data_IF_654103470670
#
_entry.id   IF_654103470670
#
_cell.length_a   1.000
_cell.length_b   1.000
_cell.length_c   1.000
_cell.angle_alpha   90.00
_cell.angle_beta   90.00
_cell.angle_gamma   90.00
#
_symmetry.space_group_name_H-M   'P 1'
#
loop_
_entity.id
_entity.type
_entity.pdbx_description
1 polymer ?
2 polymer ?
3 non-polymer ?
4 non-polymer ?
5 non-polymer ?
6 non-polymer ?
7 non-polymer ?
8 water ?
#
# COMPACT_ATOMS: atom_id res chain seq x y z
N UNK A 1 -9.87 -1.62 -30.12
CA UNK A 1 -8.81 -1.49 -29.07
C UNK A 1 -8.92 -2.62 -28.05
N UNK A 2 -7.81 -2.90 -27.37
CA UNK A 2 -7.76 -3.96 -26.36
C UNK A 2 -6.99 -3.50 -25.11
N UNK A 3 -7.45 -3.95 -23.96
CA UNK A 3 -6.96 -3.44 -22.67
C UNK A 3 -5.51 -3.83 -22.35
N UNK A 4 -5.02 -4.91 -22.94
CA UNK A 4 -3.65 -5.36 -22.69
C UNK A 4 -2.63 -4.48 -23.42
N UNK A 5 -3.07 -3.78 -24.46
CA UNK A 5 -2.20 -2.83 -25.17
C UNK A 5 -2.53 -1.40 -24.79
N UNK A 6 -1.56 -0.70 -24.22
CA UNK A 6 -1.69 0.73 -23.94
C UNK A 6 -2.83 1.03 -22.96
N UNK A 7 -3.18 0.04 -22.14
CA UNK A 7 -4.34 0.12 -21.24
C UNK A 7 -5.64 0.36 -22.00
N UNK A 8 -5.68 -0.03 -23.27
CA UNK A 8 -6.86 0.20 -24.11
C UNK A 8 -7.17 1.67 -24.36
N UNK A 9 -6.20 2.53 -24.08
CA UNK A 9 -6.38 3.98 -24.15
C UNK A 9 -7.04 4.59 -22.92
N UNK A 10 -7.41 3.75 -21.96
CA UNK A 10 -8.13 4.22 -20.75
C UNK A 10 -7.18 4.89 -19.78
N UNK A 11 -7.66 5.90 -19.08
CA UNK A 11 -6.87 6.55 -18.03
C UNK A 11 -6.73 5.63 -16.83
N UNK A 12 -7.81 4.90 -16.50
CA UNK A 12 -7.84 3.99 -15.35
C UNK A 12 -8.15 2.57 -15.79
N UNK A 13 -9.36 2.07 -15.53
CA UNK A 13 -9.66 0.66 -15.72
C UNK A 13 -10.28 0.38 -17.09
N UNK A 14 -10.12 -0.85 -17.57
CA UNK A 14 -10.51 -1.22 -18.93
C UNK A 14 -11.13 -2.62 -18.95
N UNK A 15 -12.26 -2.76 -19.64
CA UNK A 15 -12.92 -4.05 -19.87
C UNK A 15 -13.01 -4.33 -21.35
N UNK A 16 -12.60 -5.53 -21.76
CA UNK A 16 -12.83 -6.01 -23.14
C UNK A 16 -14.24 -6.59 -23.23
N UNK A 17 -14.91 -6.32 -24.35
CA UNK A 17 -16.26 -6.82 -24.59
C UNK A 17 -16.32 -7.59 -25.90
N UNK A 18 -17.37 -8.39 -26.05
CA UNK A 18 -17.52 -9.27 -27.21
C UNK A 18 -17.65 -8.45 -28.50
N UNK A 19 -16.68 -8.64 -29.40
CA UNK A 19 -16.55 -7.84 -30.62
C UNK A 19 -15.30 -6.97 -30.52
N UNK A 20 -15.20 -5.97 -31.39
CA UNK A 20 -14.11 -4.99 -31.28
C UNK A 20 -14.53 -3.89 -30.28
N UNK A 21 -15.03 -4.31 -29.12
CA UNK A 21 -15.59 -3.39 -28.13
C UNK A 21 -14.75 -3.31 -26.86
N UNK A 22 -14.71 -2.11 -26.29
CA UNK A 22 -13.94 -1.84 -25.09
C UNK A 22 -14.71 -0.81 -24.25
N UNK A 23 -14.72 -0.97 -22.93
CA UNK A 23 -15.30 0.03 -22.05
C UNK A 23 -14.29 0.43 -20.99
N UNK A 24 -14.02 1.72 -20.88
CA UNK A 24 -13.17 2.22 -19.79
C UNK A 24 -14.05 2.50 -18.58
N UNK A 25 -13.46 2.42 -17.39
CA UNK A 25 -14.18 2.73 -16.17
C UNK A 25 -13.27 3.52 -15.24
N UNK A 26 -13.85 4.12 -14.22
CA UNK A 26 -13.10 4.92 -13.27
C UNK A 26 -13.38 4.44 -11.85
N UNK A 27 -12.42 4.66 -10.97
CA UNK A 27 -12.54 4.36 -9.55
C UNK A 27 -13.65 5.19 -8.93
N UNK A 28 -14.18 4.74 -7.80
CA UNK A 28 -15.11 5.54 -7.04
C UNK A 28 -14.46 6.90 -6.77
N UNK A 29 -15.28 7.96 -6.82
CA UNK A 29 -14.79 9.32 -6.64
C UNK A 29 -14.35 9.99 -7.93
N UNK A 30 -14.56 9.29 -9.04
CA UNK A 30 -14.25 9.79 -10.38
C UNK A 30 -15.40 9.47 -11.31
N UNK A 31 -15.54 10.27 -12.37
CA UNK A 31 -16.49 9.97 -13.44
C UNK A 31 -15.79 9.97 -14.79
N UNK A 32 -16.32 9.19 -15.73
CA UNK A 32 -15.76 9.05 -17.07
C UNK A 32 -16.27 10.18 -17.94
N UNK A 33 -15.35 10.82 -18.66
CA UNK A 33 -15.70 11.91 -19.56
C UNK A 33 -16.25 11.36 -20.87
N UNK A 34 -16.80 12.26 -21.69
CA UNK A 34 -17.41 11.89 -22.97
C UNK A 34 -16.44 11.33 -24.01
N UNK A 35 -15.14 11.55 -23.82
CA UNK A 35 -14.13 10.90 -24.66
C UNK A 35 -14.07 9.38 -24.44
N UNK A 36 -14.71 8.90 -23.36
CA UNK A 36 -14.79 7.48 -23.06
C UNK A 36 -13.55 6.89 -22.44
N UNK A 37 -12.56 7.73 -22.14
CA UNK A 37 -11.26 7.25 -21.61
C UNK A 37 -10.79 8.00 -20.36
N UNK A 38 -11.07 9.30 -20.26
CA UNK A 38 -10.57 10.13 -19.17
C UNK A 38 -11.45 10.07 -17.94
N UNK A 39 -10.82 10.21 -16.77
CA UNK A 39 -11.52 10.18 -15.48
C UNK A 39 -11.28 11.52 -14.79
N UNK A 40 -12.36 12.13 -14.28
CA UNK A 40 -12.28 13.39 -13.56
C UNK A 40 -12.84 13.21 -12.15
N UNK A 41 -12.17 13.79 -11.13
CA UNK A 41 -12.70 13.70 -9.77
C UNK A 41 -14.11 14.25 -9.61
N UNK A 42 -14.89 13.60 -8.76
CA UNK A 42 -16.24 14.03 -8.43
C UNK A 42 -16.37 14.41 -6.95
N UNK A 43 -15.28 14.23 -6.22
CA UNK A 43 -15.24 14.54 -4.78
C UNK A 43 -13.98 15.34 -4.48
N UNK A 44 -13.92 15.91 -3.27
CA UNK A 44 -12.81 16.76 -2.87
C UNK A 44 -11.49 16.00 -2.74
N UNK A 45 -11.56 14.77 -2.20
CA UNK A 45 -10.38 13.97 -1.90
C UNK A 45 -10.45 12.60 -2.56
N UNK A 46 -10.34 12.56 -3.90
CA UNK A 46 -10.33 11.31 -4.62
C UNK A 46 -9.09 10.51 -4.31
N UNK A 47 -9.17 9.19 -4.35
CA UNK A 47 -7.99 8.38 -4.06
C UNK A 47 -6.85 8.66 -5.04
N UNK A 48 -5.62 8.53 -4.55
CA UNK A 48 -4.45 8.55 -5.42
C UNK A 48 -4.03 9.91 -5.94
N UNK A 49 -4.64 10.98 -5.42
CA UNK A 49 -4.23 12.34 -5.75
C UNK A 49 -3.74 13.04 -4.49
N UNK A 50 -2.76 13.92 -4.65
CA UNK A 50 -2.09 14.58 -3.53
C UNK A 50 -2.53 16.04 -3.49
N UNK A 51 -3.47 16.38 -2.59
CA UNK A 51 -4.09 17.71 -2.57
C UNK A 51 -3.12 18.89 -2.66
N UNK A 52 -2.04 18.86 -1.89
CA UNK A 52 -1.15 20.05 -1.88
C UNK A 52 -0.45 20.25 -3.23
N UNK A 53 -0.25 19.16 -3.98
CA UNK A 53 0.33 19.25 -5.32
C UNK A 53 -0.72 19.57 -6.38
N UNK A 54 -1.93 19.03 -6.23
CA UNK A 54 -3.04 19.37 -7.13
C UNK A 54 -3.39 20.86 -7.04
N UNK A 55 -3.31 21.42 -5.83
CA UNK A 55 -3.49 22.86 -5.63
C UNK A 55 -2.29 23.66 -6.16
N UNK A 56 -1.09 23.10 -6.02
CA UNK A 56 0.14 23.76 -6.44
C UNK A 56 0.14 24.10 -7.94
N UNK A 57 -0.55 23.28 -8.74
CA UNK A 57 -0.68 23.49 -10.19
C UNK A 57 -2.06 23.99 -10.65
N UNK A 58 -2.99 24.17 -9.71
CA UNK A 58 -4.33 24.66 -10.03
C UNK A 58 -4.33 26.16 -10.30
N UNK B 1 13.68 3.49 5.97
CA UNK B 1 14.10 3.72 4.58
C UNK B 1 15.57 4.14 4.55
N UNK B 2 16.37 3.41 3.77
CA UNK B 2 17.79 3.71 3.58
C UNK B 2 17.99 4.41 2.23
N UNK B 3 18.68 5.55 2.25
CA UNK B 3 19.08 6.23 1.02
C UNK B 3 17.98 7.02 0.32
N UNK B 4 16.90 7.32 1.04
CA UNK B 4 15.83 8.14 0.49
C UNK B 4 15.92 9.58 0.96
N UNK B 5 14.77 10.24 1.02
CA UNK B 5 14.67 11.62 1.45
C UNK B 5 13.41 11.80 2.26
N UNK B 6 13.32 12.91 2.97
CA UNK B 6 12.10 13.24 3.70
C UNK B 6 10.97 13.42 2.69
N UNK B 7 9.83 12.78 2.96
CA UNK B 7 8.62 13.01 2.20
C UNK B 7 8.04 14.34 2.67
N UNK B 8 7.98 15.35 1.79
CA UNK B 8 7.43 16.62 2.24
C UNK B 8 6.04 16.41 2.85
N UNK B 9 5.80 17.07 3.98
CA UNK B 9 4.56 16.89 4.73
C UNK B 9 3.35 17.00 3.81
N UNK B 10 2.50 15.97 3.83
CA UNK B 10 1.30 15.94 3.00
C UNK B 10 1.47 15.31 1.63
N UNK B 11 2.70 14.97 1.23
CA UNK B 11 2.94 14.36 -0.08
C UNK B 11 2.87 12.82 -0.09
N UNK B 12 2.72 12.22 1.08
CA UNK B 12 2.49 10.80 1.25
C UNK B 12 1.21 10.62 2.09
N UNK B 13 0.07 11.17 1.66
CA UNK B 13 -1.08 11.32 2.55
C UNK B 13 -1.83 10.01 2.92
N UNK B 14 -1.46 8.92 2.26
CA UNK B 14 -2.05 7.61 2.52
C UNK B 14 -1.22 6.77 3.49
N UNK B 15 -0.07 7.30 3.92
CA UNK B 15 0.81 6.56 4.80
C UNK B 15 0.16 6.43 6.18
N UNK B 16 0.21 5.22 6.74
CA UNK B 16 -0.30 4.95 8.09
C UNK B 16 0.88 4.55 8.97
N UNK B 17 0.83 4.99 10.22
CA UNK B 17 1.74 4.53 11.26
C UNK B 17 0.94 3.65 12.20
N UNK B 18 1.43 2.43 12.43
CA UNK B 18 0.81 1.52 13.39
C UNK B 18 1.60 1.52 14.69
N UNK B 19 0.89 1.67 15.81
CA UNK B 19 1.49 1.71 17.15
C UNK B 19 0.92 0.62 18.02
N UNK B 20 1.76 0.04 18.88
CA UNK B 20 1.28 -0.85 19.93
C UNK B 20 1.80 -0.35 21.28
N UNK B 21 0.88 -0.03 22.18
CA UNK B 21 1.21 0.60 23.45
C UNK B 21 2.08 1.85 23.24
N UNK B 22 1.77 2.60 22.18
CA UNK B 22 2.45 3.85 21.89
C UNK B 22 3.74 3.72 21.10
N UNK B 23 4.22 2.49 20.93
CA UNK B 23 5.52 2.23 20.29
C UNK B 23 5.31 1.89 18.81
N UNK B 24 6.20 2.38 17.98
CA UNK B 24 6.18 2.10 16.55
C UNK B 24 6.21 0.60 16.27
N UNK B 25 5.23 0.11 15.53
CA UNK B 25 5.18 -1.27 15.08
C UNK B 25 5.55 -1.43 13.62
N UNK B 26 4.83 -0.71 12.76
CA UNK B 26 4.88 -0.94 11.32
C UNK B 26 4.22 0.22 10.59
N UNK B 27 4.28 0.19 9.27
CA UNK B 27 3.52 1.11 8.44
C UNK B 27 2.28 0.43 7.90
N UNK B 28 1.54 1.19 7.11
CA UNK B 28 0.35 0.69 6.45
C UNK B 28 -0.08 1.68 5.38
N UNK B 29 -1.11 1.33 4.62
CA UNK B 29 -1.62 2.19 3.57
C UNK B 29 -3.13 2.33 3.67
N UNK B 30 -3.60 3.57 3.74
CA UNK B 30 -5.04 3.84 3.74
C UNK B 30 -5.58 3.65 2.31
N UNK B 31 -6.62 2.83 2.17
CA UNK B 31 -7.26 2.65 0.84
C UNK B 31 -8.70 3.14 0.74
N UNK B 32 -9.29 3.46 1.89
CA UNK B 32 -10.52 4.24 1.93
C UNK B 32 -10.68 4.70 3.38
N UNK B 33 -11.81 5.28 3.77
CA UNK B 33 -11.86 5.94 5.08
C UNK B 33 -11.83 5.01 6.30
N UNK B 34 -12.09 3.71 6.14
CA UNK B 34 -12.06 2.78 7.28
C UNK B 34 -11.08 1.60 7.11
N UNK B 35 -10.45 1.48 5.94
CA UNK B 35 -9.62 0.31 5.64
C UNK B 35 -8.15 0.65 5.37
N UNK B 36 -7.27 -0.12 6.02
CA UNK B 36 -5.81 0.02 5.89
C UNK B 36 -5.20 -1.32 5.49
N UNK B 37 -4.28 -1.30 4.53
CA UNK B 37 -3.55 -2.51 4.14
C UNK B 37 -2.16 -2.45 4.78
N UNK B 38 -1.75 -3.57 5.37
CA UNK B 38 -0.42 -3.66 6.00
C UNK B 38 0.15 -5.05 5.71
N UNK B 39 1.19 -5.45 6.45
CA UNK B 39 1.83 -6.77 6.32
C UNK B 39 1.41 -7.71 7.44
N UNK B 40 1.08 -8.95 7.10
CA UNK B 40 0.70 -9.96 8.10
C UNK B 40 1.77 -10.12 9.18
N UNK B 41 3.05 -10.11 8.79
CA UNK B 41 4.14 -10.41 9.72
C UNK B 41 4.27 -9.39 10.86
N UNK B 42 3.69 -8.21 10.66
CA UNK B 42 3.66 -7.17 11.68
C UNK B 42 2.92 -7.60 12.95
N UNK B 43 2.06 -8.62 12.83
CA UNK B 43 1.19 -9.02 13.92
C UNK B 43 1.56 -10.36 14.55
N UNK B 44 2.74 -10.89 14.21
CA UNK B 44 3.17 -12.20 14.70
C UNK B 44 3.31 -12.26 16.22
N UNK B 45 3.69 -11.15 16.84
CA UNK B 45 4.01 -11.14 18.27
C UNK B 45 3.04 -10.31 19.11
N UNK B 46 1.86 -10.00 18.57
CA UNK B 46 0.88 -9.21 19.27
C UNK B 46 0.23 -10.04 20.38
N UNK B 47 0.22 -9.50 21.59
CA UNK B 47 -0.35 -10.21 22.73
C UNK B 47 -1.73 -9.68 23.03
N UNK B 48 -1.83 -8.37 23.23
CA UNK B 48 -3.11 -7.72 23.43
C UNK B 48 -3.53 -6.99 22.14
N UNK B 49 -4.43 -7.62 21.40
CA UNK B 49 -4.89 -7.06 20.13
C UNK B 49 -5.62 -5.71 20.28
N UNK B 50 -5.98 -5.36 21.51
CA UNK B 50 -6.79 -4.18 21.78
C UNK B 50 -5.98 -2.90 22.02
N UNK B 51 -4.65 -3.02 21.95
CA UNK B 51 -3.74 -1.86 22.10
C UNK B 51 -3.13 -1.40 20.78
N UNK B 52 -3.71 -1.83 19.66
CA UNK B 52 -3.24 -1.43 18.33
C UNK B 52 -3.92 -0.15 17.89
N UNK B 53 -3.11 0.82 17.48
CA UNK B 53 -3.58 2.12 17.03
C UNK B 53 -3.01 2.44 15.66
N UNK B 54 -3.86 2.98 14.77
CA UNK B 54 -3.43 3.48 13.47
C UNK B 54 -3.48 4.99 13.49
N UNK B 55 -2.41 5.62 13.00
CA UNK B 55 -2.34 7.08 12.91
C UNK B 55 -2.22 7.50 11.44
N UNK B 56 -3.13 8.38 11.02
CA UNK B 56 -3.11 9.00 9.70
C UNK B 56 -2.68 10.45 9.86
N UNK B 57 -2.14 11.02 8.79
CA UNK B 57 -1.72 12.42 8.78
C UNK B 57 -0.45 12.68 9.55
N UNK B 58 0.30 11.63 9.87
CA UNK B 58 1.53 11.77 10.62
C UNK B 58 2.66 12.21 9.70
N UNK B 59 3.62 12.93 10.27
CA UNK B 59 4.77 13.35 9.51
C UNK B 59 6.00 13.35 10.40
N UNK B 60 6.05 14.27 11.36
CA UNK B 60 7.18 14.39 12.29
C UNK B 60 6.75 13.84 13.65
N UNK B 61 7.35 12.72 14.04
CA UNK B 61 6.93 12.01 15.25
C UNK B 61 7.27 12.76 16.54
N UNK B 62 8.14 13.75 16.44
CA UNK B 62 8.56 14.52 17.62
C UNK B 62 7.53 15.56 18.04
N UNK B 63 6.56 15.87 17.17
CA UNK B 63 5.61 16.93 17.47
C UNK B 63 4.17 16.56 17.13
N UNK B 64 3.25 17.35 17.65
CA UNK B 64 1.86 17.28 17.31
C UNK B 64 1.51 18.57 16.59
N UNK B 65 1.02 18.48 15.36
CA UNK B 65 0.64 19.68 14.62
C UNK B 65 -0.86 19.79 14.31
N UNK B 66 -1.65 18.79 14.73
CA UNK B 66 -3.09 18.84 14.60
C UNK B 66 -3.68 18.18 13.36
N UNK B 67 -2.81 17.73 12.45
CA UNK B 67 -3.26 17.03 11.24
C UNK B 67 -3.33 15.52 11.46
N UNK B 68 -2.82 15.05 12.59
CA UNK B 68 -2.82 13.63 12.89
C UNK B 68 -4.21 13.18 13.31
N UNK B 69 -4.58 11.97 12.89
CA UNK B 69 -5.84 11.34 13.28
C UNK B 69 -5.56 9.91 13.72
N UNK B 70 -5.87 9.60 14.97
CA UNK B 70 -5.62 8.27 15.53
C UNK B 70 -6.91 7.48 15.63
N UNK B 71 -6.84 6.18 15.33
CA UNK B 71 -7.98 5.29 15.41
C UNK B 71 -7.58 3.96 16.01
N UNK B 72 -8.49 3.37 16.77
CA UNK B 72 -8.31 1.99 17.18
C UNK B 72 -8.51 1.07 15.99
N UNK B 73 -7.75 -0.03 15.98
CA UNK B 73 -7.90 -1.06 14.96
C UNK B 73 -8.89 -2.09 15.47
N UNK B 74 -10.04 -2.18 14.79
CA UNK B 74 -11.16 -3.04 15.19
C UNK B 74 -11.04 -4.47 14.68
N UNK B 75 -10.37 -4.64 13.54
CA UNK B 75 -10.20 -5.97 12.93
C UNK B 75 -8.86 -6.02 12.23
N UNK B 76 -8.17 -7.15 12.37
CA UNK B 76 -6.96 -7.45 11.60
C UNK B 76 -7.26 -8.73 10.86
N UNK B 77 -7.33 -8.66 9.53
CA UNK B 77 -7.70 -9.81 8.70
C UNK B 77 -6.48 -10.32 7.92
N UNK B 78 -6.18 -11.60 8.09
CA UNK B 78 -4.99 -12.21 7.51
C UNK B 78 -5.42 -13.42 6.68
N UNK B 79 -4.78 -13.64 5.52
CA UNK B 79 -5.18 -14.78 4.70
C UNK B 79 -4.84 -16.10 5.38
N UNK B 80 -5.68 -17.11 5.16
CA UNK B 80 -5.49 -18.43 5.75
C UNK B 80 -4.13 -19.04 5.38
N UNK B 81 -3.62 -18.64 4.22
CA UNK B 81 -2.37 -19.18 3.67
C UNK B 81 -1.11 -18.60 4.31
N UNK B 82 -1.24 -17.53 5.09
CA UNK B 82 -0.08 -16.95 5.79
C UNK B 82 0.30 -17.80 7.00
N UNK B 83 1.59 -18.13 7.12
CA UNK B 83 2.10 -18.87 8.28
C UNK B 83 3.02 -17.96 9.08
N UNK B 84 2.67 -17.67 10.34
CA UNK B 84 3.55 -16.85 11.18
C UNK B 84 5.01 -17.30 11.17
N UNK B 85 5.90 -16.32 11.08
CA UNK B 85 7.34 -16.57 11.05
C UNK B 85 7.90 -16.79 9.66
N UNK B 86 7.03 -16.82 8.64
CA UNK B 86 7.46 -17.03 7.27
C UNK B 86 7.12 -15.79 6.40
N UNK B 87 7.43 -15.87 5.11
CA UNK B 87 7.40 -14.70 4.22
C UNK B 87 6.22 -14.66 3.24
N UNK B 88 5.70 -15.82 2.84
CA UNK B 88 4.68 -15.86 1.81
C UNK B 88 3.33 -15.33 2.32
N UNK B 89 2.55 -14.76 1.41
CA UNK B 89 1.22 -14.20 1.70
C UNK B 89 1.24 -13.12 2.78
N UNK B 90 2.19 -12.20 2.67
CA UNK B 90 2.45 -11.22 3.73
C UNK B 90 1.55 -9.98 3.57
N UNK B 91 0.29 -10.15 3.92
CA UNK B 91 -0.70 -9.07 3.77
C UNK B 91 -1.71 -9.14 4.90
N UNK B 92 -2.16 -7.97 5.34
CA UNK B 92 -3.20 -7.85 6.36
C UNK B 92 -4.12 -6.70 5.99
N UNK B 93 -5.42 -6.90 6.21
CA UNK B 93 -6.43 -5.87 5.99
C UNK B 93 -6.99 -5.45 7.34
N UNK B 94 -6.87 -4.16 7.65
CA UNK B 94 -7.24 -3.63 8.95
C UNK B 94 -8.46 -2.75 8.84
N UNK B 95 -9.47 -3.01 9.68
CA UNK B 95 -10.66 -2.18 9.79
C UNK B 95 -10.48 -1.21 10.95
N UNK B 96 -10.61 0.08 10.69
CA UNK B 96 -10.56 1.09 11.75
C UNK B 96 -11.88 1.12 12.51
N UNK B 97 -11.84 1.49 13.79
CA UNK B 97 -13.05 1.50 14.61
C UNK B 97 -14.01 2.61 14.21
N UNK B 98 -13.47 3.67 13.61
CA UNK B 98 -14.22 4.83 13.15
C UNK B 98 -13.50 5.34 11.92
N UNK B 99 -14.24 5.83 10.90
CA UNK B 99 -13.54 6.32 9.72
C UNK B 99 -12.62 7.48 10.04
N UNK B 100 -11.52 7.61 9.30
CA UNK B 100 -10.75 8.86 9.32
C UNK B 100 -11.49 9.88 8.47
N UNK B 101 -11.18 11.16 8.68
CA UNK B 101 -11.79 12.26 7.94
C UNK B 101 -10.80 12.65 6.84
N UNK B 102 -11.20 12.62 5.58
CA UNK B 102 -10.27 12.99 4.54
C UNK B 102 -10.00 14.48 4.59
N UNK B 103 -8.73 14.83 4.43
CA UNK B 103 -8.23 16.21 4.50
C UNK B 103 -7.05 16.34 3.53
N UNK B 104 -6.45 17.53 3.45
CA UNK B 104 -5.26 17.70 2.61
C UNK B 104 -4.14 16.74 3.03
N UNK B 105 -4.16 16.30 4.29
CA UNK B 105 -3.09 15.47 4.84
C UNK B 105 -3.45 13.99 5.04
N UNK B 106 -4.69 13.62 4.72
CA UNK B 106 -5.19 12.26 4.88
C UNK B 106 -6.03 11.92 3.66
N UNK B 107 -5.49 11.06 2.79
CA UNK B 107 -6.11 10.71 1.51
C UNK B 107 -5.79 9.24 1.22
N UNK B 108 -6.79 8.46 0.76
CA UNK B 108 -6.51 7.06 0.46
C UNK B 108 -5.73 6.89 -0.85
N UNK B 109 -4.94 5.82 -0.91
CA UNK B 109 -4.29 5.38 -2.14
C UNK B 109 -5.31 4.50 -2.88
N UNK B 110 -5.38 4.58 -4.21
CA UNK B 110 -6.32 3.75 -4.94
C UNK B 110 -5.89 2.29 -4.95
N UNK B 111 -6.78 1.40 -4.54
CA UNK B 111 -6.60 -0.03 -4.74
C UNK B 111 -7.04 -0.36 -6.16
N UNK B 112 -6.09 -0.75 -7.03
CA UNK B 112 -6.44 -0.90 -8.45
C UNK B 112 -7.19 -2.19 -8.73
N UNK B 113 -7.87 -2.25 -9.88
CA UNK B 113 -8.37 -3.51 -10.37
C UNK B 113 -7.21 -4.43 -10.71
N UNK B 114 -7.43 -5.73 -10.59
CA UNK B 114 -6.36 -6.71 -10.83
C UNK B 114 -5.82 -6.61 -12.25
N UNK B 115 -6.71 -6.60 -13.24
CA UNK B 115 -6.28 -6.58 -14.64
C UNK B 115 -5.41 -5.36 -14.95
N UNK B 116 -5.86 -4.19 -14.50
CA UNK B 116 -5.10 -2.96 -14.63
C UNK B 116 -3.73 -3.09 -13.96
N UNK B 117 -3.71 -3.64 -12.75
CA UNK B 117 -2.47 -3.76 -12.02
C UNK B 117 -1.48 -4.69 -12.72
N UNK B 118 -1.98 -5.81 -13.23
CA UNK B 118 -1.14 -6.82 -13.86
C UNK B 118 -0.67 -6.42 -15.25
N UNK B 119 -1.58 -5.83 -16.02
CA UNK B 119 -1.32 -5.50 -17.42
C UNK B 119 -0.62 -4.16 -17.61
N UNK B 120 -0.79 -3.24 -16.66
CA UNK B 120 -0.29 -1.88 -16.82
C UNK B 120 0.64 -1.45 -15.69
N UNK B 121 0.17 -1.51 -14.45
CA UNK B 121 0.97 -0.99 -13.33
C UNK B 121 2.26 -1.79 -13.14
N UNK B 122 2.21 -3.09 -13.42
CA UNK B 122 3.36 -3.99 -13.22
C UNK B 122 4.55 -3.62 -14.11
N UNK B 123 4.29 -2.87 -15.17
CA UNK B 123 5.31 -2.45 -16.12
C UNK B 123 5.77 -1.00 -15.97
N UNK B 124 5.24 -0.29 -14.97
CA UNK B 124 5.77 0.99 -14.60
C UNK B 124 7.04 0.73 -13.80
N UNK B 125 8.18 1.25 -14.26
CA UNK B 125 9.47 0.86 -13.71
C UNK B 125 9.62 1.29 -12.26
N UNK B 126 9.47 2.58 -12.00
CA UNK B 126 9.70 3.12 -10.65
C UNK B 126 8.44 3.34 -9.86
N UNK B 127 8.53 3.09 -8.56
CA UNK B 127 7.46 3.31 -7.60
C UNK B 127 8.05 3.82 -6.28
N UNK B 128 7.22 4.43 -5.44
CA UNK B 128 7.66 5.02 -4.17
C UNK B 128 7.36 4.09 -3.02
N UNK B 129 8.34 3.94 -2.13
CA UNK B 129 8.18 3.22 -0.87
C UNK B 129 8.50 4.21 0.25
N UNK B 130 7.79 4.11 1.37
CA UNK B 130 7.88 5.12 2.42
C UNK B 130 7.71 4.53 3.81
N UNK B 131 8.21 5.24 4.81
CA UNK B 131 8.04 4.83 6.19
C UNK B 131 8.96 5.54 7.16
N UNK B 132 8.76 5.23 8.45
CA UNK B 132 9.58 5.77 9.54
C UNK B 132 10.55 4.70 10.07
N UNK B 133 10.91 3.75 9.22
CA UNK B 133 11.83 2.70 9.61
C UNK B 133 13.28 3.15 9.72
N UNK B 134 14.16 2.19 9.92
CA UNK B 134 15.58 2.45 10.09
C UNK B 134 16.18 3.16 8.88
N UNK B 135 17.02 4.15 9.16
CA UNK B 135 17.66 4.96 8.13
C UNK B 135 18.94 4.29 7.62
N UNK B 136 19.40 3.30 8.37
CA UNK B 136 20.58 2.50 8.03
C UNK B 136 20.35 1.11 8.61
N UNK B 137 20.99 0.10 8.02
CA UNK B 137 21.03 -1.20 8.63
C UNK B 137 21.67 -1.06 10.01
N UNK B 138 21.04 -1.64 11.03
CA UNK B 138 21.51 -1.57 12.42
C UNK B 138 21.53 -0.12 12.96
N UNK B 139 20.67 0.74 12.40
CA UNK B 139 20.65 2.14 12.75
C UNK B 139 19.32 2.58 13.34
N UNK B 140 19.27 3.84 13.77
CA UNK B 140 18.08 4.43 14.38
C UNK B 140 16.98 4.65 13.35
N UNK B 141 15.74 4.62 13.81
CA UNK B 141 14.59 4.89 12.95
C UNK B 141 14.41 6.39 12.72
N UNK B 142 13.63 6.72 11.70
CA UNK B 142 13.42 8.11 11.27
C UNK B 142 12.37 8.81 12.12
N UNK B 143 12.59 10.08 12.43
CA UNK B 143 11.57 10.89 13.09
C UNK B 143 10.65 11.60 12.09
N UNK B 144 11.13 11.82 10.86
CA UNK B 144 10.29 12.34 9.78
C UNK B 144 10.04 11.26 8.75
N UNK B 145 8.86 11.25 8.14
CA UNK B 145 8.51 10.25 7.14
C UNK B 145 9.47 10.34 5.95
N UNK B 146 10.03 9.20 5.56
CA UNK B 146 10.98 9.12 4.46
C UNK B 146 10.34 8.40 3.26
N UNK B 147 10.87 8.69 2.07
CA UNK B 147 10.36 8.12 0.84
C UNK B 147 11.52 7.82 -0.11
N UNK B 148 11.36 6.76 -0.89
CA UNK B 148 12.41 6.27 -1.79
C UNK B 148 11.79 5.79 -3.10
N UNK B 149 12.40 6.18 -4.22
CA UNK B 149 11.99 5.70 -5.54
C UNK B 149 12.78 4.43 -5.85
N UNK B 150 12.08 3.33 -6.10
CA UNK B 150 12.73 2.04 -6.39
C UNK B 150 12.21 1.43 -7.69
N UNK B 151 13.12 0.85 -8.50
CA UNK B 151 12.71 0.17 -9.73
C UNK B 151 12.33 -1.28 -9.48
N UNK B 152 11.31 -1.75 -10.19
CA UNK B 152 10.80 -3.10 -10.06
C UNK B 152 11.55 -4.03 -11.01
N UNK B 153 11.76 -5.27 -10.56
CA UNK B 153 12.41 -6.30 -11.35
C UNK B 153 11.43 -7.44 -11.60
N UNK B 154 11.48 -8.02 -12.80
CA UNK B 154 10.82 -9.30 -13.02
C UNK B 154 11.53 -10.34 -12.16
N UNK B 155 10.77 -11.31 -11.65
CA UNK B 155 11.31 -12.25 -10.67
C UNK B 155 12.48 -13.08 -11.21
N UNK B 156 12.38 -13.50 -12.47
CA UNK B 156 13.50 -14.19 -13.14
C UNK B 156 14.77 -13.35 -13.07
N UNK B 157 14.65 -12.05 -13.34
CA UNK B 157 15.79 -11.13 -13.32
C UNK B 157 16.31 -10.90 -11.89
N UNK B 158 15.40 -10.78 -10.93
CA UNK B 158 15.78 -10.66 -9.51
C UNK B 158 16.65 -11.83 -9.07
N UNK B 159 16.20 -13.04 -9.41
CA UNK B 159 16.89 -14.27 -9.02
C UNK B 159 18.26 -14.37 -9.70
N UNK B 160 18.33 -13.95 -10.97
CA UNK B 160 19.59 -13.93 -11.72
C UNK B 160 20.56 -12.88 -11.17
N UNK B 161 20.03 -11.70 -10.81
CA UNK B 161 20.85 -10.61 -10.33
C UNK B 161 21.21 -10.69 -8.84
N UNK B 162 20.58 -11.61 -8.11
CA UNK B 162 20.80 -11.72 -6.66
C UNK B 162 21.90 -12.72 -6.32
N UNK B 163 22.70 -12.40 -5.30
CA UNK B 163 23.82 -13.24 -4.87
C UNK B 163 24.52 -12.64 -3.66
N UNK B 168 17.24 -19.32 2.72
CA UNK B 168 16.80 -18.17 1.93
C UNK B 168 15.44 -18.43 1.29
N UNK B 169 14.43 -17.59 1.60
CA UNK B 169 13.10 -17.85 1.05
C UNK B 169 13.03 -17.69 -0.47
N UNK B 170 12.14 -18.45 -1.11
CA UNK B 170 11.84 -18.28 -2.52
C UNK B 170 11.17 -16.93 -2.76
N UNK B 171 11.28 -16.43 -3.98
CA UNK B 171 10.43 -15.34 -4.45
C UNK B 171 9.25 -15.99 -5.16
N UNK B 172 8.10 -15.96 -4.50
CA UNK B 172 6.90 -16.63 -5.00
C UNK B 172 6.10 -15.71 -5.90
N UNK B 173 5.01 -16.24 -6.46
CA UNK B 173 4.13 -15.45 -7.33
C UNK B 173 3.36 -14.40 -6.53
N UNK B 174 3.43 -14.47 -5.21
CA UNK B 174 2.76 -13.50 -4.32
C UNK B 174 3.70 -12.41 -3.84
N UNK B 175 4.86 -12.31 -4.48
CA UNK B 175 5.90 -11.32 -4.18
C UNK B 175 6.47 -10.71 -5.44
N UNK B 176 7.15 -9.59 -5.30
CA UNK B 176 8.03 -9.08 -6.34
C UNK B 176 9.21 -8.35 -5.71
N UNK B 177 10.28 -8.24 -6.50
CA UNK B 177 11.49 -7.56 -6.09
C UNK B 177 11.52 -6.14 -6.61
N UNK B 178 12.11 -5.25 -5.82
CA UNK B 178 12.33 -3.88 -6.25
C UNK B 178 13.47 -3.27 -5.44
N UNK B 179 14.18 -2.34 -6.07
CA UNK B 179 15.26 -1.62 -5.41
C UNK B 179 16.61 -1.80 -6.12
N UNK B 180 17.66 -1.95 -5.31
CA UNK B 180 19.04 -1.87 -5.77
C UNK B 180 19.90 -2.90 -5.05
N UNK B 181 20.89 -3.44 -5.76
CA UNK B 181 21.77 -4.48 -5.21
C UNK B 181 23.13 -3.95 -4.73
N UNK B 182 23.29 -2.63 -4.72
CA UNK B 182 24.59 -2.00 -4.35
C UNK B 182 24.67 -1.52 -2.89
N UNK B 183 23.64 -1.83 -2.09
CA UNK B 183 23.65 -1.54 -0.66
C UNK B 183 23.36 -0.10 -0.24
N UNK B 184 22.86 0.71 -1.17
CA UNK B 184 22.67 2.15 -0.95
C UNK B 184 21.23 2.58 -0.64
N UNK B 185 20.26 1.79 -1.11
CA UNK B 185 18.86 2.21 -1.12
C UNK B 185 17.93 1.02 -0.93
N UNK B 186 17.08 1.07 0.10
CA UNK B 186 16.17 -0.03 0.43
C UNK B 186 15.13 0.43 1.45
N UNK B 187 14.05 -0.32 1.60
CA UNK B 187 13.18 -0.18 2.77
C UNK B 187 13.76 -1.10 3.85
N UNK B 188 13.48 -0.79 5.12
CA UNK B 188 14.16 -1.44 6.24
C UNK B 188 13.17 -1.81 7.34
N UNK B 189 13.68 -2.40 8.42
CA UNK B 189 12.86 -2.70 9.60
C UNK B 189 12.17 -1.42 10.06
N UNK B 190 10.89 -1.55 10.38
CA UNK B 190 10.10 -0.40 10.76
C UNK B 190 9.26 0.11 9.61
N UNK B 191 9.70 -0.13 8.37
CA UNK B 191 8.93 0.24 7.18
C UNK B 191 7.91 -0.83 6.77
N UNK B 192 8.06 -2.04 7.29
CA UNK B 192 7.17 -3.17 7.00
C UNK B 192 5.72 -2.76 7.05
N UNK B 193 4.94 -3.25 6.08
CA UNK B 193 3.54 -2.91 6.00
C UNK B 193 3.22 -1.67 5.18
N UNK B 194 4.21 -0.82 4.94
CA UNK B 194 4.00 0.43 4.24
C UNK B 194 3.82 0.26 2.75
N UNK B 195 3.42 1.34 2.07
CA UNK B 195 3.11 1.31 0.65
C UNK B 195 4.28 1.24 -0.29
N UNK B 196 4.06 0.49 -1.37
CA UNK B 196 4.81 0.59 -2.61
C UNK B 196 3.75 1.13 -3.57
N UNK B 197 3.89 2.41 -3.93
CA UNK B 197 2.86 3.17 -4.64
C UNK B 197 3.34 3.51 -6.05
N UNK B 198 2.47 3.27 -7.03
CA UNK B 198 2.84 3.39 -8.44
C UNK B 198 1.97 4.42 -9.15
N UNK B 199 2.62 5.34 -9.87
CA UNK B 199 1.94 6.41 -10.58
C UNK B 199 1.58 5.99 -12.00
N UNK B 200 0.35 6.27 -12.41
CA UNK B 200 -0.05 6.07 -13.80
C UNK B 200 -1.05 7.14 -14.21
N UNK B 201 -0.66 7.95 -15.20
CA UNK B 201 -1.52 8.99 -15.77
C UNK B 201 -2.24 9.86 -14.73
N UNK B 202 -1.46 10.36 -13.77
CA UNK B 202 -1.92 11.38 -12.85
C UNK B 202 -2.46 10.90 -11.52
N UNK B 203 -2.48 9.58 -11.33
CA UNK B 203 -3.06 8.96 -10.14
C UNK B 203 -2.15 7.86 -9.60
N UNK B 204 -2.11 7.73 -8.27
CA UNK B 204 -1.27 6.74 -7.60
C UNK B 204 -2.09 5.55 -7.12
N UNK B 205 -1.49 4.36 -7.20
CA UNK B 205 -2.13 3.09 -6.90
C UNK B 205 -1.27 2.21 -5.99
N UNK B 206 -1.91 1.37 -5.19
CA UNK B 206 -1.20 0.41 -4.34
C UNK B 206 -0.79 -0.82 -5.15
N UNK B 207 0.52 -1.03 -5.31
CA UNK B 207 1.03 -2.20 -6.01
C UNK B 207 1.82 -3.17 -5.11
N UNK B 208 2.37 -2.69 -4.01
CA UNK B 208 3.14 -3.56 -3.11
C UNK B 208 3.05 -3.17 -1.66
N UNK B 209 3.50 -4.09 -0.81
CA UNK B 209 3.59 -3.87 0.64
C UNK B 209 5.03 -4.19 1.03
N UNK B 210 5.67 -3.30 1.78
CA UNK B 210 7.02 -3.57 2.30
C UNK B 210 6.97 -4.86 3.12
N UNK B 211 7.74 -5.87 2.70
CA UNK B 211 7.62 -7.21 3.29
C UNK B 211 8.91 -7.76 3.92
N UNK B 212 9.92 -8.05 3.10
CA UNK B 212 11.16 -8.65 3.64
C UNK B 212 12.35 -8.49 2.74
N UNK B 213 13.50 -8.90 3.26
CA UNK B 213 14.72 -9.04 2.46
C UNK B 213 15.78 -9.75 3.28
N UNK B 214 16.94 -9.96 2.66
CA UNK B 214 18.13 -10.39 3.38
C UNK B 214 18.71 -9.14 4.06
N UNK B 215 18.39 -8.91 5.33
CA UNK B 215 18.79 -7.67 6.02
C UNK B 215 18.25 -6.46 5.28
N UNK B 216 18.80 -5.30 5.61
CA UNK B 216 18.47 -4.03 4.96
C UNK B 216 19.61 -3.59 4.06
N UNK B 217 19.28 -3.13 2.86
CA UNK B 217 20.30 -2.60 1.93
C UNK B 217 21.52 -3.51 1.86
N UNK B 218 21.28 -4.81 1.76
CA UNK B 218 22.36 -5.78 1.72
C UNK B 218 22.88 -5.88 0.30
N UNK B 219 24.19 -5.71 0.13
CA UNK B 219 24.80 -5.82 -1.20
C UNK B 219 24.49 -7.19 -1.81
N UNK B 220 24.12 -7.18 -3.08
CA UNK B 220 23.76 -8.39 -3.80
C UNK B 220 22.31 -8.80 -3.68
N UNK B 221 21.50 -7.99 -3.01
CA UNK B 221 20.09 -8.34 -2.76
C UNK B 221 19.15 -7.15 -2.95
N UNK B 222 17.89 -7.47 -3.27
CA UNK B 222 16.84 -6.47 -3.48
C UNK B 222 15.78 -6.60 -2.40
N UNK B 223 14.98 -5.55 -2.26
CA UNK B 223 13.82 -5.58 -1.36
C UNK B 223 12.73 -6.45 -1.94
N UNK B 224 12.00 -7.14 -1.07
CA UNK B 224 10.91 -7.99 -1.52
C UNK B 224 9.59 -7.42 -1.00
N UNK B 225 8.60 -7.39 -1.88
CA UNK B 225 7.32 -6.73 -1.63
C UNK B 225 6.19 -7.69 -1.90
N UNK B 226 5.13 -7.63 -1.09
CA UNK B 226 3.94 -8.42 -1.37
C UNK B 226 3.29 -7.92 -2.66
N UNK B 227 2.95 -8.84 -3.54
CA UNK B 227 2.35 -8.52 -4.85
C UNK B 227 0.85 -8.33 -4.67
N UNK B 228 0.45 -7.09 -4.44
CA UNK B 228 -0.93 -6.78 -4.06
C UNK B 228 -1.97 -7.21 -5.12
N UNK B 229 -1.57 -7.23 -6.39
CA UNK B 229 -2.48 -7.63 -7.48
C UNK B 229 -3.09 -9.01 -7.26
N UNK B 230 -2.37 -9.90 -6.56
CA UNK B 230 -2.86 -11.24 -6.28
C UNK B 230 -4.01 -11.25 -5.26
N UNK B 231 -4.19 -10.15 -4.53
CA UNK B 231 -5.14 -10.06 -3.41
C UNK B 231 -6.32 -9.11 -3.61
N UNK B 232 -6.45 -8.51 -4.80
CA UNK B 232 -7.50 -7.49 -5.01
C UNK B 232 -8.90 -8.05 -4.71
N UNK B 233 -9.22 -9.20 -5.29
CA UNK B 233 -10.55 -9.80 -5.11
C UNK B 233 -10.77 -10.22 -3.65
N UNK B 234 -9.73 -10.74 -3.00
CA UNK B 234 -9.80 -11.12 -1.58
C UNK B 234 -10.10 -9.89 -0.71
N UNK B 235 -9.37 -8.81 -0.96
CA UNK B 235 -9.59 -7.55 -0.24
C UNK B 235 -10.98 -6.98 -0.48
N UNK B 236 -11.41 -6.93 -1.74
CA UNK B 236 -12.71 -6.33 -2.05
C UNK B 236 -13.85 -7.08 -1.39
N UNK B 237 -13.78 -8.40 -1.39
CA UNK B 237 -14.81 -9.20 -0.73
C UNK B 237 -14.88 -8.91 0.77
N UNK B 238 -13.72 -8.84 1.42
CA UNK B 238 -13.69 -8.60 2.85
C UNK B 238 -14.22 -7.20 3.20
N UNK B 239 -13.96 -6.23 2.34
CA UNK B 239 -14.44 -4.86 2.61
C UNK B 239 -15.96 -4.73 2.52
N UNK B 240 -16.62 -5.70 1.87
CA UNK B 240 -18.08 -5.73 1.78
C UNK B 240 -18.71 -6.53 2.92
N UNK B 241 -17.87 -7.18 3.72
CA UNK B 241 -18.34 -8.05 4.79
C UNK B 241 -18.61 -7.31 6.10
N UNK B 242 -19.49 -7.86 6.92
CA UNK B 242 -19.74 -7.32 8.23
C UNK B 242 -18.63 -7.68 9.20
N UNK B 243 -18.29 -6.77 10.13
CA UNK B 243 -17.33 -7.08 11.18
C UNK B 243 -17.75 -8.26 12.05
N UNK B 244 -16.74 -8.92 12.62
CA UNK B 244 -16.95 -10.06 13.51
C UNK B 244 -16.32 -9.79 14.86
N UNK B 245 -16.92 -10.33 15.95
CA UNK B 245 -16.30 -10.15 17.25
C UNK B 245 -14.88 -10.72 17.28
N UNK B 246 -13.99 -10.09 18.04
CA UNK B 246 -12.59 -10.51 18.14
C UNK B 246 -11.74 -9.94 17.02
N UNK B 247 -10.66 -9.24 17.38
CA UNK B 247 -9.88 -8.44 16.43
C UNK B 247 -9.31 -9.28 15.29
N UNK B 248 -8.57 -10.32 15.62
CA UNK B 248 -7.95 -11.14 14.58
C UNK B 248 -8.99 -12.00 13.87
N UNK B 249 -8.97 -11.96 12.55
CA UNK B 249 -9.77 -12.82 11.70
C UNK B 249 -8.88 -13.46 10.64
N UNK B 250 -8.86 -14.78 10.58
CA UNK B 250 -8.21 -15.47 9.49
C UNK B 250 -9.27 -15.77 8.44
N UNK B 251 -9.03 -15.31 7.21
CA UNK B 251 -10.02 -15.43 6.14
C UNK B 251 -9.46 -16.30 5.03
N UNK B 252 -10.29 -17.20 4.46
CA UNK B 252 -9.79 -18.10 3.44
C UNK B 252 -9.20 -17.35 2.24
N UNK B 253 -8.08 -17.85 1.75
CA UNK B 253 -7.48 -17.37 0.51
C UNK B 253 -7.21 -18.59 -0.36
N UNK B 254 -7.58 -18.54 -1.66
CA UNK B 254 -8.17 -17.42 -2.41
C UNK B 254 -9.57 -17.01 -1.95
#
# INVERSE_FOLDING_TARGET
LICVNENGGCEQYCSDHTGTKRSCRCHEGYSLLADGVSCTPTVEYPCGKIPILEKRNASKPQGR
IVGGKVCPKGECPWQVLLLVNGAQLCGGTLINTIWVVSAAHCFDKIKNWRNLIAVLGEHDLSEHDGDEQSRRVAQVIIPSTYVPGTTNHDIALLRLHQPVVLTDHVVPLCLPERTFSERTLAFVRFSLVSGWGQLLDRGATALELMVLNVPRLMTQDCLQQSRKVGDSPNITEYMFCAGYSDGSKDSCKGDSGGPHATHYRGTWYLTGIVSWGQGCATVGHFGVYTRVSQYIEWLQKLMRSEPRPGVLLRAPFP
#
